data_IF_004986520745
#
_entry.id   IF_004986520745
#
_cell.length_a   1.000
_cell.length_b   1.000
_cell.length_c   1.000
_cell.angle_alpha   90.00
_cell.angle_beta   90.00
_cell.angle_gamma   90.00
#
_symmetry.space_group_name_H-M   'P 1'
#
loop_
_entity.id
_entity.type
_entity.pdbx_description
1 polymer ?
#
# COMPACT_ATOMS: atom_id res chain seq x y z
N UNK A 1 28.23 -1.23 19.70
CA UNK A 1 26.82 -0.47 19.10
C UNK A 1 25.95 -1.15 19.87
N UNK A 2 25.17 -0.50 20.54
CA UNK A 2 23.89 -1.50 21.13
C UNK A 2 23.07 -1.71 20.34
N UNK A 3 22.60 -2.61 20.22
CA UNK A 3 21.00 -2.37 19.19
C UNK A 3 20.36 -2.73 20.30
N UNK A 4 19.55 -1.55 20.34
CA UNK A 4 17.98 -1.76 21.52
C UNK A 4 17.33 -2.05 20.59
N UNK A 5 16.74 -3.35 20.64
CA UNK A 5 15.77 -4.12 20.09
C UNK A 5 14.50 -3.60 20.85
N UNK A 6 13.11 -2.39 20.26
CA UNK A 6 12.05 -2.47 21.38
C UNK A 6 11.17 -3.28 20.91
N UNK A 7 10.88 -4.16 22.22
CA UNK A 7 9.83 -5.60 21.97
C UNK A 7 8.39 -4.73 22.23
N UNK A 8 7.56 -5.17 20.74
CA UNK A 8 6.24 -4.79 20.62
C UNK A 8 5.58 -6.26 21.08
N UNK A 9 4.18 -6.75 21.47
CA UNK A 9 3.55 -8.09 21.44
C UNK A 9 2.44 -7.20 20.65
N UNK A 10 2.36 -8.10 20.04
CA UNK A 10 1.14 -8.43 18.57
C UNK A 10 -0.26 -7.20 19.37
N UNK A 11 -0.70 -7.35 20.37
CA UNK A 11 -1.49 -7.22 20.73
C UNK A 11 -1.62 -5.45 21.08
N UNK A 12 -0.22 -5.24 21.40
CA UNK A 12 -0.29 -3.57 21.27
C UNK A 12 0.43 -2.98 20.22
N UNK A 13 0.70 -3.76 19.20
CA UNK A 13 1.04 -2.95 17.77
C UNK A 13 -0.29 -2.84 17.48
N UNK A 14 -1.05 -3.33 17.07
CA UNK A 14 -2.18 -3.04 16.63
C UNK A 14 -2.83 -1.82 17.14
N UNK A 15 -3.20 -1.30 18.13
CA UNK A 15 -3.54 0.12 18.18
C UNK A 15 -2.60 1.02 18.00
N UNK A 16 -1.37 0.47 18.27
CA UNK A 16 0.11 1.59 18.45
C UNK A 16 -0.14 2.27 16.32
N UNK A 17 -0.24 1.14 15.99
CA UNK A 17 -0.20 1.20 14.45
C UNK A 17 -1.09 2.03 14.10
N UNK A 18 -2.73 1.53 14.39
CA UNK A 18 -3.84 2.23 13.88
C UNK A 18 -3.80 3.56 14.28
N UNK A 19 -3.04 3.97 15.47
CA UNK A 19 -2.78 5.28 15.88
C UNK A 19 -1.77 6.47 14.67
N UNK A 20 -1.02 5.32 14.55
CA UNK A 20 0.62 6.15 13.65
C UNK A 20 -0.54 5.96 11.89
N UNK A 21 -0.99 5.06 11.51
CA UNK A 21 -1.91 4.79 9.96
C UNK A 21 -2.44 6.27 10.40
N UNK A 22 -3.37 6.53 11.42
CA UNK A 22 -4.17 7.84 11.23
C UNK A 22 -3.30 8.92 10.89
N UNK A 23 -2.66 9.07 11.87
CA UNK A 23 -1.29 10.11 11.63
C UNK A 23 -0.80 10.55 10.88
N UNK A 24 -0.82 9.10 9.69
CA UNK A 24 0.34 9.18 8.34
C UNK A 24 -0.47 10.35 7.43
N UNK A 25 -1.39 10.12 7.21
CA UNK A 25 -2.37 11.27 6.15
C UNK A 25 -2.06 12.17 6.35
N UNK A 26 -0.97 13.39 6.65
CA UNK A 26 -0.76 14.48 6.27
C UNK A 26 -0.58 14.76 4.71
N UNK A 27 -0.59 16.08 5.06
CA UNK A 27 0.04 16.73 3.15
C UNK A 27 0.49 16.06 3.12
N UNK A 28 2.20 16.70 3.43
CA UNK A 28 3.31 16.21 3.40
C UNK A 28 3.83 14.91 2.66
N UNK A 29 3.06 13.81 3.56
CA UNK A 29 3.06 12.25 3.57
C UNK A 29 2.32 12.15 2.17
N UNK A 30 1.32 12.37 1.83
CA UNK A 30 0.76 12.41 0.55
C UNK A 30 1.36 12.92 -0.61
N UNK A 31 2.03 14.33 -0.47
CA UNK A 31 2.72 14.66 -1.54
C UNK A 31 4.08 13.57 -1.65
N UNK A 32 4.85 13.61 -0.84
CA UNK A 32 6.18 12.97 -0.68
C UNK A 32 5.97 11.31 -1.03
N UNK A 33 4.50 10.31 -0.31
CA UNK A 33 4.35 9.33 -1.45
C UNK A 33 3.79 9.59 -3.29
N UNK A 34 2.81 10.46 -3.33
CA UNK A 34 2.51 10.58 -4.81
C UNK A 34 4.11 10.88 -5.69
N UNK A 35 4.96 11.51 -5.16
CA UNK A 35 5.78 11.76 -5.97
C UNK A 35 7.08 10.50 -6.00
N UNK A 36 7.46 9.75 -4.81
CA UNK A 36 7.76 8.50 -4.47
C UNK A 36 7.45 7.56 -5.53
N UNK A 37 6.20 7.49 -5.87
CA UNK A 37 5.19 6.68 -6.91
C UNK A 37 5.23 7.37 -8.16
N UNK A 38 6.12 8.23 -8.43
CA UNK A 38 6.04 8.59 -10.24
C UNK A 38 5.17 9.55 -10.32
N UNK A 39 3.98 9.53 -9.40
CA UNK A 39 2.42 10.52 -9.66
C UNK A 39 2.69 11.61 -8.79
N UNK A 40 2.79 13.06 -10.31
CA UNK A 40 2.35 14.22 -9.96
C UNK A 40 0.94 14.83 -9.13
N UNK A 41 0.88 15.49 -8.14
CA UNK A 41 -0.12 15.48 -7.60
C UNK A 41 -0.89 16.89 -8.18
N UNK A 42 -0.90 17.20 -9.64
CA UNK A 42 -1.57 18.66 -9.93
C UNK A 42 -2.54 18.12 -11.07
N UNK A 43 -3.01 16.91 -11.26
CA UNK A 43 -3.96 16.39 -11.91
C UNK A 43 -4.17 15.05 -11.15
N UNK A 44 -5.88 15.60 -10.60
CA UNK A 44 -6.25 14.27 -10.18
C UNK A 44 -6.46 13.08 -11.29
N UNK A 45 -6.87 13.78 -12.47
CA UNK A 45 -7.91 12.59 -12.88
C UNK A 45 -5.82 11.59 -13.47
N UNK A 46 -5.03 11.91 -13.73
CA UNK A 46 -3.86 11.54 -13.85
C UNK A 46 -3.53 10.59 -13.14
N UNK A 47 -3.83 10.80 -11.44
CA UNK A 47 -3.65 9.72 -10.48
C UNK A 47 -4.72 9.15 -10.46
N UNK A 48 -5.70 9.37 -10.55
CA UNK A 48 -7.11 8.09 -10.61
C UNK A 48 -6.91 7.39 -12.05
N UNK A 49 -6.50 7.79 -12.89
CA UNK A 49 -6.16 7.09 -14.04
C UNK A 49 -5.14 5.77 -14.32
N UNK A 50 -4.28 5.85 -13.10
CA UNK A 50 -3.09 5.12 -12.42
C UNK A 50 -3.91 4.25 -11.62
N UNK A 51 -4.16 4.65 -10.73
CA UNK A 51 -5.31 3.76 -9.22
C UNK A 51 -6.06 2.91 -10.22
N UNK A 52 -7.02 3.08 -11.23
CA UNK A 52 -7.86 1.93 -12.05
C UNK A 52 -7.35 0.89 -12.88
N UNK A 53 -6.88 -0.06 -11.24
CA UNK A 53 -6.22 -1.08 -11.61
C UNK A 53 -6.88 -1.78 -11.86
N UNK A 54 -7.50 -3.09 -13.20
CA UNK A 54 -8.54 -4.12 -13.40
C UNK A 54 -7.28 -5.47 -13.35
N UNK A 55 -7.56 -6.00 -11.94
CA UNK A 55 -7.00 -7.03 -11.25
C UNK A 55 -8.07 -8.18 -12.68
N UNK A 56 -7.11 -8.80 -13.59
CA UNK A 56 -7.30 -9.48 -14.78
C UNK A 56 -6.73 -10.75 -13.75
N UNK A 57 -7.46 -11.44 -13.30
CA UNK A 57 -6.90 -13.35 -13.48
C UNK A 57 -6.71 -14.07 -14.71
N UNK A 58 -5.27 -14.35 -14.82
CA UNK A 58 -5.38 -15.17 -15.53
C UNK A 58 -6.73 -16.31 -16.10
N UNK A 59 -6.95 -16.63 -17.05
CA UNK A 59 -7.94 -17.59 -17.14
C UNK A 59 -7.38 -19.11 -16.86
N UNK A 60 -7.53 -19.87 -16.22
CA UNK A 60 -6.92 -21.19 -15.59
C UNK A 60 -7.03 -22.26 -16.99
N UNK A 61 -5.43 -22.37 -17.65
CA UNK A 61 -5.40 -23.30 -18.14
C UNK A 61 -6.51 -24.68 -18.08
N UNK A 62 -7.07 -24.71 -19.53
CA UNK A 62 -8.03 -25.62 -19.32
C UNK A 62 -7.50 -27.21 -18.63
N UNK A 63 -8.43 -27.47 -18.01
CA UNK A 63 -8.11 -29.02 -17.72
C UNK A 63 -8.01 -30.08 -18.75
N UNK A 64 -6.95 -30.48 -19.04
CA UNK A 64 -6.86 -31.65 -20.15
C UNK A 64 -7.61 -32.53 -19.29
N UNK A 65 -9.28 -33.05 -20.06
CA UNK A 65 -9.81 -33.96 -19.44
C UNK A 65 -9.27 -35.15 -20.00
N UNK A 66 -8.67 -35.93 -18.83
CA UNK A 66 -8.09 -37.76 -19.07
C UNK A 66 -8.95 -37.91 -19.36
N UNK A 67 -9.14 -38.65 -20.73
CA UNK A 67 -9.96 -39.36 -21.46
C UNK A 67 -8.89 -40.82 -21.09
#
# INVERSE_FOLDING_TARGET
IRYYINYITKLKFLPAFKVAFDRSFTPSNIYSAFRGAGLIPLQLYAVLSRLNIKLRTPTPPAALEAL
#
